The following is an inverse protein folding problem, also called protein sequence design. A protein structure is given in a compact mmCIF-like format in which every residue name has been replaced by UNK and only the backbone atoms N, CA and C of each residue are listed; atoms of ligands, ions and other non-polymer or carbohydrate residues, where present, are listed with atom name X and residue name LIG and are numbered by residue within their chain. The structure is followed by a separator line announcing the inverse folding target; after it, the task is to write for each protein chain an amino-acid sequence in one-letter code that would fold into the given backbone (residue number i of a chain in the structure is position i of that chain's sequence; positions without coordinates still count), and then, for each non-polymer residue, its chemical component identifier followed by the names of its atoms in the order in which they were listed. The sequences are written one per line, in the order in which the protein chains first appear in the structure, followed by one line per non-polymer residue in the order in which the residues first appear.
data_IF_311225017475
#
_entry.id   IF_311225017475
#
_cell.length_a   1.000
_cell.length_b   1.000
_cell.length_c   1.000
_cell.angle_alpha   90.00
_cell.angle_beta   90.00
_cell.angle_gamma   90.00
#
_symmetry.space_group_name_H-M   'P 1'
#
loop_
_entity.id
_entity.type
_entity.pdbx_description
1 polymer ?
#
# COMPACT_ATOMS: atom_id res chain seq x y z
N UNK A 1 -0.91 7.75 3.45
CA UNK A 1 0.71 7.71 2.96
C UNK A 1 1.46 9.04 3.19
N UNK A 2 0.34 10.89 2.70
CA UNK A 2 1.24 11.77 2.69
C UNK A 2 1.66 11.98 3.95
N UNK A 3 0.86 11.46 5.12
CA UNK A 3 1.38 11.94 6.52
C UNK A 3 2.66 11.45 6.92
N UNK A 4 2.62 9.86 6.23
CA UNK A 4 3.73 9.51 6.67
C UNK A 4 4.66 9.75 5.96
N UNK A 5 4.88 10.19 4.66
CA UNK A 5 6.32 10.78 3.77
C UNK A 5 6.17 11.78 4.69
N UNK A 6 5.38 12.65 5.12
CA UNK A 6 5.88 14.28 5.89
C UNK A 6 6.33 13.90 7.24
N UNK A 7 6.59 12.82 7.31
CA UNK A 7 6.72 12.25 9.16
C UNK A 7 8.24 12.37 8.72
N UNK A 8 8.01 10.97 7.37
CA UNK A 8 9.76 10.49 6.87
C UNK A 8 10.68 11.90 6.87
N UNK A 9 10.42 13.01 5.75
CA UNK A 9 10.89 13.78 5.66
C UNK A 9 11.13 14.78 6.42
N UNK A 10 10.89 14.82 7.37
CA UNK A 10 11.14 16.06 8.78
C UNK A 10 12.40 15.35 9.27
N UNK A 11 12.77 14.30 9.16
CA UNK A 11 13.69 13.40 9.70
C UNK A 11 15.00 13.22 8.43
N UNK A 12 14.65 13.40 7.47
CA UNK A 12 15.77 13.16 6.29
C UNK A 12 15.81 12.01 6.00
N UNK A 13 14.41 11.53 5.81
CA UNK A 13 14.50 9.78 5.45
C UNK A 13 13.06 9.76 4.55
N UNK A 14 13.20 8.63 3.94
CA UNK A 14 12.25 8.54 2.62
C UNK A 14 11.58 7.14 2.90
N UNK A 15 10.44 7.25 1.51
CA UNK A 15 9.45 6.22 1.95
C UNK A 15 9.31 5.03 0.99
N UNK A 16 9.11 4.16 0.88
CA UNK A 16 8.46 2.52 0.24
C UNK A 16 7.03 3.22 -0.17
N UNK A 17 6.67 2.79 -1.36
CA UNK A 17 5.29 2.24 -1.49
C UNK A 17 4.49 0.97 -0.26
N UNK A 18 3.10 1.50 -0.31
CA UNK A 18 2.45 0.47 0.50
C UNK A 18 2.83 -1.01 0.04
N UNK A 19 3.17 -2.21 0.58
CA UNK A 19 3.08 -3.66 -0.27
C UNK A 19 2.63 -4.32 1.16
N UNK A 20 1.38 -5.48 0.74
CA UNK A 20 1.26 -6.44 1.55
C UNK A 20 1.49 -7.83 0.73
N UNK A 21 1.21 -8.79 1.92
CA UNK A 21 1.91 -10.33 1.83
C UNK A 21 0.33 -10.56 0.80
N UNK A 22 1.17 -11.56 -0.71
CA UNK A 22 0.31 -11.75 -1.62
C UNK A 22 0.39 -10.67 -3.02
N UNK A 23 1.77 -10.17 -2.85
CA UNK A 23 1.97 -9.43 -3.91
C UNK A 23 3.38 -9.45 -4.51
N UNK A 24 4.20 -9.66 -5.37
CA UNK A 24 5.12 -9.86 -5.97
C UNK A 24 5.63 -11.18 -5.92
N UNK A 25 4.99 -12.00 -5.19
CA UNK A 25 5.67 -13.52 -4.94
C UNK A 25 5.63 -13.22 -3.91
N UNK A 26 5.33 -12.44 -2.91
CA UNK A 26 5.34 -12.06 -1.52
C UNK A 26 4.01 -13.61 -1.22
N UNK A 27 4.75 -14.63 0.01
CA UNK A 27 3.35 -15.64 0.45
C UNK A 27 2.83 -14.87 1.14
N UNK A 28 1.48 -15.05 0.49
CA UNK A 28 -0.47 -14.65 1.60
C UNK A 28 -0.34 -14.83 2.59
N UNK A 29 0.41 -16.08 3.61
CA UNK A 29 0.02 -16.43 4.73
C UNK A 29 1.45 -15.93 5.56
N UNK A 30 1.92 -15.00 5.21
CA UNK A 30 2.91 -14.51 6.08
C UNK A 30 2.12 -12.95 6.47
N UNK A 31 1.00 -13.16 5.98
CA UNK A 31 -0.45 -12.07 6.48
C UNK A 31 -0.44 -12.18 8.23
N UNK A 32 -0.26 -13.62 8.49
CA UNK A 32 -0.62 -13.71 9.92
C UNK A 32 0.60 -13.28 10.29
N UNK A 33 2.02 -13.17 10.13
CA UNK A 33 3.30 -12.45 10.92
C UNK A 33 3.03 -11.48 11.01
N UNK A 34 2.40 -10.83 9.39
CA UNK A 34 1.87 -9.29 9.53
C UNK A 34 0.84 -8.36 10.87
N UNK A 35 -0.22 -9.41 11.00
CA UNK A 35 -1.17 -9.20 11.71
C UNK A 35 -0.48 -9.46 13.39
N UNK A 36 0.57 -10.05 13.59
CA UNK A 36 1.32 -10.05 15.27
C UNK A 36 1.79 -9.44 15.82
N UNK A 37 2.48 -8.35 14.67
CA UNK A 37 2.70 -6.86 15.07
C UNK A 37 2.00 -5.83 14.96
N UNK A 38 0.79 -6.20 14.67
CA UNK A 38 -0.07 -4.90 15.10
C UNK A 38 -0.80 -5.57 16.51
N UNK A 39 -0.92 -4.24 17.14
CA UNK A 39 -1.52 -4.06 18.80
C UNK A 39 -3.18 -4.74 18.95
N UNK A 40 -3.43 -5.55 20.13
CA UNK A 40 -4.35 -5.73 19.91
C UNK A 40 -5.65 -5.03 19.38
N UNK A 41 -6.56 -6.00 18.91
CA UNK A 41 -7.66 -5.61 17.92
C UNK A 41 -7.18 -4.84 16.86
N UNK A 42 -6.71 -5.60 15.76
CA UNK A 42 -6.39 -4.32 14.37
C UNK A 42 -7.52 -4.04 13.59
N UNK A 43 -8.26 -2.82 14.49
CA UNK A 43 -9.27 -2.57 14.10
C UNK A 43 -10.65 -3.26 14.00
N UNK A 44 -10.94 -4.37 14.18
CA UNK A 44 -11.92 -5.12 14.20
C UNK A 44 -11.73 -6.34 12.89
N UNK A 45 -10.27 -6.42 12.37
CA UNK A 45 -10.15 -7.20 11.34
C UNK A 45 -9.56 -8.24 11.80
N UNK A 46 -10.19 -9.59 11.30
CA UNK A 46 -9.51 -11.05 11.87
C UNK A 46 -9.00 -11.42 10.64
N UNK A 47 -8.10 -12.48 10.71
CA UNK A 47 -7.40 -13.34 9.53
C UNK A 47 -8.30 -14.94 9.83
N UNK A 48 -8.79 -15.34 8.87
CA UNK A 48 -9.35 -17.38 9.03
C UNK A 48 -7.58 -18.09 8.52
N UNK A 49 -8.17 -18.82 8.21
CA UNK A 49 -6.45 -20.28 8.44
C UNK A 49 -6.05 -19.45 7.00
N UNK A 50 -6.70 -19.63 6.18
CA UNK A 50 -6.23 -18.78 4.52
C UNK A 50 -5.72 -17.89 4.62
N UNK A 51 -5.86 -16.88 5.19
CA UNK A 51 -4.87 -15.72 5.67
C UNK A 51 -6.05 -14.67 4.67
N UNK A 52 -7.35 -15.23 4.43
CA UNK A 52 -8.48 -14.42 4.42
C UNK A 52 -8.81 -13.17 5.59
N UNK A 53 -8.84 -12.12 4.85
CA UNK A 53 -9.29 -10.49 5.95
C UNK A 53 -11.05 -10.98 5.93
N UNK A 54 -11.06 -11.43 6.90
CA UNK A 54 -12.91 -10.04 7.72
C UNK A 54 -12.91 -9.19 8.68
N UNK A 55 -13.67 -8.23 8.14
CA UNK A 55 -14.63 -8.38 6.80
C UNK A 55 -13.37 -8.55 5.63
N UNK A 56 -13.97 -9.05 4.21
CA UNK A 56 -13.36 -8.69 3.21
C UNK A 56 -13.26 -7.79 2.75
N UNK A 57 -13.85 -6.66 2.65
CA UNK A 57 -12.77 -5.18 2.09
C UNK A 57 -12.21 -4.69 3.21
N UNK A 58 -11.08 -5.03 3.62
CA UNK A 58 -9.70 -4.56 4.61
C UNK A 58 -8.87 -4.62 3.90
N UNK A 59 -7.83 -4.40 4.27
CA UNK A 59 -6.49 -4.03 3.55
C UNK A 59 -5.05 -4.06 4.46
N UNK A 60 -4.29 -4.81 4.37
CA UNK A 60 -3.37 -4.37 5.39
C UNK A 60 -2.09 -4.51 4.49
N UNK A 61 -0.83 -3.88 5.10
CA UNK A 61 0.39 -3.78 4.48
C UNK A 61 1.30 -3.22 5.37
N UNK A 62 2.71 -2.87 5.04
CA UNK A 62 3.78 -2.46 5.43
C UNK A 62 4.46 -0.78 4.41
N UNK A 63 4.71 0.40 5.45
CA UNK A 63 5.25 1.11 4.26
C UNK A 63 6.82 1.08 4.63
N UNK A 64 7.62 1.01 4.02
CA UNK A 64 9.18 1.14 4.47
C UNK A 64 9.58 2.30 5.04
N UNK A 65 10.18 2.61 5.99
CA UNK A 65 11.51 4.24 6.23
C UNK A 65 13.02 4.02 5.93
N UNK A 66 13.62 4.69 5.22
CA UNK A 66 14.89 4.63 5.59
C UNK A 66 15.87 5.61 4.64
N UNK A 67 16.80 5.55 4.77
CA UNK A 67 18.00 6.73 4.05
C UNK A 67 17.80 6.06 2.31
N UNK A 68 18.10 4.91 2.20
CA UNK A 68 18.07 3.95 0.91
C UNK A 68 16.72 3.44 0.03
N UNK A 69 15.66 4.00 0.60
CA UNK A 69 14.46 3.35 -0.10
C UNK A 69 13.87 4.55 -0.89
N UNK A 70 13.30 3.61 -2.10
CA UNK A 70 12.44 4.79 -3.38
C UNK A 70 11.13 4.46 -3.28
N UNK A 71 10.23 5.60 -3.90
CA UNK A 71 8.72 5.03 -3.52
C UNK A 71 8.56 5.23 -5.52
N UNK A 72 8.28 4.29 -5.90
CA UNK A 72 7.89 3.77 -7.59
C UNK A 72 6.40 4.60 -7.65
N UNK A 73 6.40 5.94 -8.44
CA UNK A 73 5.66 6.39 -9.03
C UNK A 73 4.18 5.55 -9.81
N UNK A 74 3.14 5.62 -9.83
CA UNK A 74 1.82 5.20 -9.94
C UNK A 74 2.35 4.58 -11.35
N UNK A 75 2.16 3.17 -12.38
CA UNK A 75 2.97 3.52 -13.46
C UNK A 75 1.92 3.91 -14.49
N UNK A 76 0.65 4.33 -14.31
CA UNK A 76 -0.02 5.26 -15.45
C UNK A 76 0.33 6.77 -15.65
N UNK A 77 1.10 7.22 -14.39
CA UNK A 77 1.92 8.63 -14.52
C UNK A 77 2.88 8.78 -16.06
N UNK A 78 3.75 6.89 -15.85
CA UNK A 78 4.63 7.36 -16.72
C UNK A 78 4.46 6.33 -18.51
N UNK A 79 3.06 5.79 -18.45
CA UNK A 79 2.48 4.86 -19.34
C UNK A 79 2.83 6.12 -20.82
N UNK A 80 3.09 5.58 -22.15
CA UNK A 80 2.98 6.35 -22.96
C UNK A 80 1.89 6.41 -24.11
N UNK A 81 0.64 5.41 -23.40
CA UNK A 81 -0.59 4.97 -24.36
C UNK A 81 -0.80 6.47 -24.46
N UNK A 82 -1.94 7.21 -25.36
CA UNK A 82 -2.80 8.06 -25.32
C UNK A 82 -4.04 7.76 -25.41
N UNK A 83 -4.42 6.77 -25.80
CA UNK A 83 -5.67 6.00 -26.02
C UNK A 83 -6.25 5.71 -24.85
N UNK A 84 -6.04 5.59 -23.29
CA UNK A 84 -5.96 4.81 -22.68
C UNK A 84 -7.25 5.57 -21.73
N UNK A 85 -8.46 4.48 -21.96
CA UNK A 85 -9.97 5.07 -21.05
C UNK A 85 -9.43 5.65 -19.57
N UNK A 86 -9.02 4.44 -19.30
CA UNK A 86 -8.31 4.77 -17.85
C UNK A 86 -7.96 6.01 -17.47
N UNK A 87 -7.07 6.68 -18.40
CA UNK A 87 -6.36 7.92 -17.97
C UNK A 87 -7.01 8.77 -18.08
N UNK A 88 -8.45 9.11 -18.90
CA UNK A 88 -9.48 10.15 -19.24
C UNK A 88 -10.21 9.93 -18.19
N UNK A 89 -10.89 9.02 -17.62
CA UNK A 89 -11.83 9.06 -16.36
C UNK A 89 -10.99 9.63 -15.24
N UNK A 90 -9.36 8.85 -14.86
CA UNK A 90 -9.22 10.11 -13.83
C UNK A 90 -8.83 11.63 -14.22
N UNK A 91 -8.32 12.04 -14.82
CA UNK A 91 -8.28 13.24 -15.25
C UNK A 91 -9.93 14.33 -15.08
N UNK A 92 -10.57 13.77 -15.48
CA UNK A 92 -12.15 13.87 -15.08
C UNK A 92 -12.60 14.01 -13.95
N UNK A 93 -11.76 12.99 -12.82
CA UNK A 93 -12.08 13.12 -11.16
C UNK A 93 -11.49 13.85 -10.36
N UNK A 94 -10.63 14.38 -11.09
CA UNK A 94 -9.32 15.21 -10.19
C UNK A 94 -9.54 17.13 -10.47
N UNK A 95 -10.91 17.16 -11.31
CA UNK A 95 -11.19 18.59 -11.35
C UNK A 95 -12.45 18.65 -10.30
N UNK A 96 -12.83 17.77 -9.64
CA UNK A 96 -13.86 18.08 -7.99
C UNK A 96 -12.65 18.37 -7.09
#
# INVERSE_FOLDING_TARGET
LLEVRKAAEISGLRVTNRYSPGYCGWDVSEQHKLFELMPGNSCGVSLNASALMNPEKSVSGLIGIGADVNFDPYPCSSCRRTDCLYRMTQERNNVT
#
